data_IF_833649906106
#
_entry.id   IF_833649906106
#
_cell.length_a   1.000
_cell.length_b   1.000
_cell.length_c   1.000
_cell.angle_alpha   90.00
_cell.angle_beta   90.00
_cell.angle_gamma   90.00
#
_symmetry.space_group_name_H-M   'P 1'
#
loop_
_entity.id
_entity.type
_entity.pdbx_description
1 polymer ?
#
# COMPACT_ATOMS: atom_id res chain seq x y z
N UNK A 1 -3.14 46.25 -19.59
CA UNK A 1 -3.72 45.17 -18.92
C UNK A 1 -3.96 45.12 -17.31
N UNK A 2 -2.75 45.36 -16.42
CA UNK A 2 -2.63 44.91 -15.52
C UNK A 2 -3.42 46.39 -14.66
N UNK A 3 -3.57 47.24 -14.95
CA UNK A 3 -4.28 48.44 -14.72
C UNK A 3 -5.31 49.10 -14.77
N UNK A 4 -5.65 48.04 -15.69
CA UNK A 4 -7.14 47.97 -16.25
C UNK A 4 -7.88 46.76 -14.95
N UNK A 5 -7.61 45.51 -14.92
CA UNK A 5 -7.44 44.75 -14.38
C UNK A 5 -7.32 45.00 -12.80
N UNK A 6 -6.52 45.77 -12.73
CA UNK A 6 -6.78 46.16 -10.80
C UNK A 6 -8.00 47.18 -10.31
N UNK A 7 -8.09 48.24 -11.37
CA UNK A 7 -9.68 48.90 -11.63
C UNK A 7 -10.77 48.07 -11.41
N UNK A 8 -10.76 47.03 -12.12
CA UNK A 8 -12.28 46.42 -12.40
C UNK A 8 -12.02 44.55 -11.08
N UNK A 9 -10.99 44.89 -10.50
CA UNK A 9 -11.14 44.16 -9.32
C UNK A 9 -11.26 45.27 -7.77
N UNK A 10 -10.99 46.27 -7.84
CA UNK A 10 -11.45 47.77 -7.05
C UNK A 10 -12.87 47.83 -7.13
N UNK A 11 -13.07 47.83 -8.24
CA UNK A 11 -15.03 48.19 -8.60
C UNK A 11 -16.00 47.35 -8.35
N UNK A 12 -15.47 46.36 -8.39
CA UNK A 12 -16.39 44.86 -8.01
C UNK A 12 -16.21 44.22 -6.97
N UNK A 13 -15.15 44.98 -5.93
CA UNK A 13 -14.79 44.92 -4.87
C UNK A 13 -14.74 43.03 -4.40
N UNK A 14 -14.13 42.59 -5.94
CA UNK A 14 -13.44 40.74 -5.64
C UNK A 14 -11.57 40.50 -5.02
N UNK A 15 -11.99 39.76 -4.02
CA UNK A 15 -10.86 39.41 -3.62
C UNK A 15 -10.18 37.74 -4.03
N UNK A 16 -9.41 38.13 -5.12
CA UNK A 16 -8.77 37.23 -5.76
C UNK A 16 -7.77 36.29 -4.73
N UNK A 17 -7.56 34.86 -5.08
CA UNK A 17 -6.99 34.04 -4.07
C UNK A 17 -5.37 33.35 -4.72
N UNK A 18 -5.59 33.88 -5.85
CA UNK A 18 -4.28 33.29 -6.95
C UNK A 18 -4.24 34.87 -7.71
N UNK A 19 -3.27 34.75 -8.28
CA UNK A 19 -3.03 35.63 -9.94
C UNK A 19 -4.34 34.93 -10.75
N UNK A 20 -4.81 36.06 -11.76
CA UNK A 20 -5.81 35.39 -12.74
C UNK A 20 -4.84 35.18 -13.84
N UNK A 21 -5.76 34.38 -14.65
CA UNK A 21 -5.21 33.68 -15.84
C UNK A 21 -5.90 34.68 -17.12
N UNK A 22 -5.16 35.35 -18.39
CA UNK A 22 -5.26 36.63 -18.96
C UNK A 22 -5.32 35.63 -20.39
N UNK A 23 -6.46 35.56 -21.06
CA UNK A 23 -6.83 35.30 -22.40
C UNK A 23 -7.00 36.71 -23.51
N UNK A 24 -6.37 37.10 -24.26
CA UNK A 24 -6.12 38.11 -25.11
C UNK A 24 -7.06 37.47 -26.67
N UNK A 25 -7.96 38.24 -26.52
CA UNK A 25 -9.34 38.15 -27.89
C UNK A 25 -8.90 38.69 -29.06
N UNK A 26 -8.94 40.06 -28.74
CA UNK A 26 -8.40 41.31 -29.51
C UNK A 26 -7.25 41.98 -29.29
N UNK A 27 -6.17 42.46 -30.15
CA UNK A 27 -5.36 43.33 -29.65
C UNK A 27 -5.54 44.67 -29.78
N UNK A 28 -6.96 45.04 -31.20
CA UNK A 28 -7.13 46.52 -31.41
C UNK A 28 -8.52 46.42 -31.92
N UNK A 29 -9.58 47.11 -30.94
CA UNK A 29 -9.21 47.08 -29.88
C UNK A 29 -8.87 46.23 -29.11
N UNK A 30 -8.10 46.77 -27.95
CA UNK A 30 -7.89 45.51 -27.17
C UNK A 30 -8.81 45.23 -25.88
N UNK A 31 -9.24 43.12 -26.15
CA UNK A 31 -10.32 43.12 -25.53
C UNK A 31 -9.57 41.61 -24.85
N UNK A 32 -9.28 41.54 -23.63
CA UNK A 32 -9.39 40.35 -22.99
C UNK A 32 -9.99 40.41 -22.31
N UNK A 33 -9.98 38.82 -21.64
CA UNK A 33 -11.23 38.48 -20.46
C UNK A 33 -9.59 37.94 -19.46
N UNK A 34 -10.50 38.26 -18.52
CA UNK A 34 -9.68 37.71 -16.65
C UNK A 34 -10.08 36.75 -16.44
N UNK A 35 -10.05 35.16 -15.90
CA UNK A 35 -10.65 34.21 -14.93
C UNK A 35 -9.97 34.60 -13.85
N UNK A 36 -10.34 35.03 -12.69
CA UNK A 36 -10.19 35.23 -11.33
C UNK A 36 -10.65 34.25 -10.31
N UNK A 37 -9.74 33.25 -10.05
CA UNK A 37 -9.85 32.71 -8.98
C UNK A 37 -10.40 33.72 -7.29
N UNK A 38 -11.68 33.18 -6.94
CA UNK A 38 -12.29 33.60 -5.73
C UNK A 38 -12.32 32.62 -5.02
N UNK A 39 -12.25 32.75 -3.42
CA UNK A 39 -12.03 32.49 -2.35
C UNK A 39 -13.44 30.79 -2.45
N UNK A 40 -13.40 30.09 -1.96
CA UNK A 40 -13.94 28.80 -2.14
C UNK A 40 -15.13 29.09 -1.12
N UNK A 41 -16.74 28.66 -1.71
CA UNK A 41 -17.78 29.26 -0.58
C UNK A 41 -18.46 27.27 -0.49
N UNK A 42 -18.22 27.40 0.45
CA UNK A 42 -19.24 25.99 1.44
C UNK A 42 -20.07 26.36 2.31
N UNK A 43 -21.93 25.25 1.82
CA UNK A 43 -22.79 25.36 2.64
C UNK A 43 -22.51 23.90 3.15
N UNK A 44 -22.85 23.96 4.65
CA UNK A 44 -23.02 22.29 4.88
C UNK A 44 -23.97 21.67 4.86
N UNK A 45 -25.35 22.00 4.55
CA UNK A 45 -26.66 22.04 4.82
C UNK A 45 -27.21 21.41 6.73
N UNK A 46 -28.03 20.67 6.53
CA UNK A 46 -28.34 20.01 7.80
C UNK A 46 -27.81 18.60 8.18
N UNK A 47 -26.66 19.02 8.76
CA UNK A 47 -25.16 18.00 9.29
C UNK A 47 -25.59 18.06 10.41
N UNK A 48 -27.12 18.05 11.68
CA UNK A 48 -27.10 18.03 12.63
C UNK A 48 -28.34 16.54 12.99
N UNK A 49 -28.92 16.44 11.14
CA UNK A 49 -29.79 15.49 10.98
C UNK A 49 -28.94 14.16 10.58
N UNK A 50 -27.67 14.14 10.76
CA UNK A 50 -26.96 12.29 10.41
C UNK A 50 -27.18 12.21 11.65
N UNK A 51 -27.39 10.90 11.64
CA UNK A 51 -27.21 9.89 12.34
C UNK A 51 -26.75 8.31 12.13
N UNK A 52 -25.21 8.25 12.62
CA UNK A 52 -24.54 6.80 12.46
C UNK A 52 -24.46 6.82 13.46
N UNK A 53 -25.01 5.22 13.23
CA UNK A 53 -24.49 3.85 14.14
C UNK A 53 -23.22 3.32 14.07
N UNK A 54 -22.30 3.46 15.07
CA UNK A 54 -21.18 2.33 15.36
C UNK A 54 -21.60 1.02 14.85
N UNK A 55 -20.92 0.22 14.08
CA UNK A 55 -21.10 -1.61 14.56
C UNK A 55 -20.30 -2.14 15.68
N UNK A 56 -20.80 -2.74 16.16
CA UNK A 56 -19.90 -3.32 17.41
C UNK A 56 -19.11 -4.44 16.89
N UNK A 57 -17.88 -4.33 17.86
CA UNK A 57 -16.75 -4.61 17.16
C UNK A 57 -17.05 -6.14 18.10
N UNK A 58 -17.42 -7.13 17.42
CA UNK A 58 -17.01 -8.70 18.33
C UNK A 58 -15.62 -9.40 17.60
N UNK A 59 -15.16 -9.82 18.31
CA UNK A 59 -13.81 -10.84 18.41
C UNK A 59 -14.29 -12.10 18.63
N UNK A 60 -14.20 -12.75 17.09
CA UNK A 60 -14.73 -14.38 17.44
C UNK A 60 -13.49 -15.58 18.11
N UNK A 61 -13.72 -16.32 18.84
CA UNK A 61 -12.81 -17.33 19.68
C UNK A 61 -11.78 -17.58 18.23
N UNK A 62 -11.92 -17.66 17.38
CA UNK A 62 -11.06 -18.36 15.82
C UNK A 62 -10.18 -17.29 15.29
N UNK A 63 -10.71 -16.32 16.00
CA UNK A 63 -9.77 -15.13 15.26
C UNK A 63 -8.65 -14.52 16.47
N UNK A 64 -8.95 -14.83 17.78
CA UNK A 64 -7.73 -15.05 18.78
C UNK A 64 -7.15 -16.33 18.65
N UNK A 65 -7.43 -17.16 18.38
CA UNK A 65 -6.81 -18.85 18.15
C UNK A 65 -5.73 -18.46 16.56
N UNK A 66 -6.39 -18.20 15.92
CA UNK A 66 -5.70 -17.12 14.53
C UNK A 66 -4.15 -16.59 15.01
N UNK A 67 -4.75 -15.65 15.73
CA UNK A 67 -3.22 -14.92 16.27
C UNK A 67 -2.39 -15.40 16.98
N UNK A 68 -3.28 -16.08 17.77
CA UNK A 68 -2.08 -16.68 18.94
C UNK A 68 -1.21 -17.91 18.14
N UNK A 69 -1.65 -18.71 17.18
CA UNK A 69 -1.24 -19.60 16.28
C UNK A 69 -0.06 -18.36 15.41
N UNK A 70 -0.18 -17.32 15.05
CA UNK A 70 0.62 -16.38 14.41
C UNK A 70 1.79 -16.21 15.56
N UNK A 71 1.42 -15.73 16.53
CA UNK A 71 2.44 -15.97 17.33
C UNK A 71 3.26 -17.27 17.64
N UNK A 72 3.05 -18.18 17.78
CA UNK A 72 3.13 -19.32 18.38
C UNK A 72 4.42 -19.68 17.05
N UNK A 73 3.99 -19.53 15.37
CA UNK A 73 4.82 -19.71 14.31
C UNK A 73 6.08 -18.85 14.27
N UNK A 74 5.56 -17.11 14.94
CA UNK A 74 7.07 -16.40 15.11
C UNK A 74 7.90 -17.01 16.22
N UNK A 75 7.36 -17.98 17.14
CA UNK A 75 8.43 -18.12 18.14
C UNK A 75 9.09 -19.58 17.80
N UNK A 76 8.77 -20.31 16.58
CA UNK A 76 9.20 -21.36 16.12
C UNK A 76 10.83 -21.22 16.31
N UNK A 77 11.17 -22.80 16.79
CA UNK A 77 12.88 -22.80 16.40
C UNK A 77 13.16 -23.80 15.32
N UNK A 78 14.13 -23.47 14.83
CA UNK A 78 14.55 -24.53 13.69
C UNK A 78 15.51 -25.48 14.34
N UNK A 79 15.81 -26.53 14.23
CA UNK A 79 16.63 -27.51 14.43
C UNK A 79 16.82 -28.66 13.17
N UNK A 80 18.24 -28.72 13.37
CA UNK A 80 18.76 -29.66 12.76
C UNK A 80 17.97 -30.75 12.66
N UNK A 81 17.66 -31.52 11.17
CA UNK A 81 17.23 -33.24 11.07
C UNK A 81 18.02 -33.81 10.03
N UNK A 82 18.20 -34.89 10.20
CA UNK A 82 18.95 -35.80 9.38
C UNK A 82 17.83 -36.77 8.59
N UNK A 83 17.20 -36.47 7.48
CA UNK A 83 16.35 -36.63 6.81
C UNK A 83 15.96 -36.33 5.60
N UNK A 84 15.46 -37.03 4.36
CA UNK A 84 15.09 -35.84 3.21
C UNK A 84 14.39 -35.21 3.99
N UNK A 85 14.46 -33.62 2.14
CA UNK A 85 13.25 -32.94 2.76
C UNK A 85 11.89 -33.64 2.45
N UNK A 86 11.57 -32.51 3.39
CA UNK A 86 9.65 -32.43 3.17
C UNK A 86 9.33 -31.05 3.28
N UNK A 87 7.63 -31.01 2.89
CA UNK A 87 6.78 -29.67 2.81
C UNK A 87 7.47 -29.45 4.20
N UNK A 88 7.17 -27.60 4.38
CA UNK A 88 7.51 -27.30 5.32
C UNK A 88 8.90 -27.13 6.55
N UNK A 89 9.70 -27.56 5.99
CA UNK A 89 11.08 -27.45 6.08
C UNK A 89 11.73 -26.36 5.63
N UNK A 90 12.59 -26.16 7.19
CA UNK A 90 13.77 -24.82 6.54
C UNK A 90 15.09 -25.68 5.99
N UNK A 91 15.70 -25.50 4.55
CA UNK A 91 16.66 -26.24 4.39
C UNK A 91 17.50 -24.62 3.68
N UNK A 92 19.01 -24.94 3.94
CA UNK A 92 19.69 -24.02 3.03
C UNK A 92 20.58 -24.45 2.45
N UNK A 93 20.18 -23.95 1.10
CA UNK A 93 20.53 -24.36 -0.04
C UNK A 93 20.90 -23.34 -0.94
N UNK A 94 22.11 -23.71 -1.63
CA UNK A 94 23.01 -23.25 -3.20
C UNK A 94 22.14 -23.43 -4.67
N UNK A 95 21.50 -22.05 -4.77
CA UNK A 95 20.56 -22.31 -6.24
C UNK A 95 21.31 -21.44 -7.20
N UNK A 96 21.44 -22.44 -8.18
CA UNK A 96 22.31 -21.38 -9.77
C UNK A 96 21.08 -21.97 -10.66
N UNK A 97 20.56 -20.80 -10.85
CA UNK A 97 19.61 -20.92 -12.04
C UNK A 97 19.80 -20.08 -13.70
N UNK A 98 19.54 -20.83 -14.48
CA UNK A 98 20.01 -20.31 -15.95
C UNK A 98 18.83 -20.17 -16.97
N UNK A 99 18.76 -19.41 -17.64
CA UNK A 99 17.64 -19.37 -18.90
C UNK A 99 18.80 -19.03 -20.07
N UNK A 100 17.78 -20.10 -21.02
CA UNK A 100 18.98 -19.55 -22.30
C UNK A 100 20.30 -19.43 -22.19
N UNK A 101 21.53 -20.29 -21.46
CA UNK A 101 22.98 -19.77 -20.66
C UNK A 101 23.16 -18.84 -20.01
N UNK A 102 21.76 -17.76 -20.03
CA UNK A 102 22.07 -16.32 -19.22
C UNK A 102 21.62 -16.62 -18.10
N UNK A 103 22.73 -16.06 -16.62
CA UNK A 103 22.40 -17.06 -15.46
C UNK A 103 21.28 -15.75 -14.59
N UNK A 104 20.34 -16.38 -14.26
CA UNK A 104 18.91 -16.01 -14.05
C UNK A 104 19.05 -15.31 -12.89
N UNK A 105 19.39 -16.71 -11.52
CA UNK A 105 19.37 -15.83 -10.03
C UNK A 105 20.85 -17.10 -9.90
N UNK A 106 21.69 -16.64 -8.72
CA UNK A 106 22.71 -17.24 -8.32
C UNK A 106 22.65 -16.75 -6.53
N UNK A 107 22.52 -17.75 -5.40
CA UNK A 107 22.17 -17.75 -4.47
C UNK A 107 23.31 -18.72 -3.73
N UNK A 108 24.29 -18.38 -2.73
CA UNK A 108 24.79 -19.47 -2.09
C UNK A 108 24.31 -19.49 -0.20
N UNK A 109 24.15 -20.53 -0.03
CA UNK A 109 23.56 -20.67 1.45
C UNK A 109 22.61 -19.32 1.96
N UNK A 110 21.58 -19.74 1.37
CA UNK A 110 20.40 -19.03 1.76
C UNK A 110 19.47 -20.04 2.02
N UNK A 111 18.40 -19.22 3.15
CA UNK A 111 17.74 -20.07 3.75
C UNK A 111 16.45 -19.92 3.68
N UNK A 112 15.79 -20.75 2.56
CA UNK A 112 14.47 -21.22 2.30
C UNK A 112 13.37 -22.11 2.56
N UNK A 113 12.37 -21.67 2.69
CA UNK A 113 11.47 -22.71 3.46
C UNK A 113 10.66 -23.52 2.57
N UNK A 114 10.24 -24.42 2.26
CA UNK A 114 9.84 -25.38 1.27
C UNK A 114 7.99 -25.01 1.42
N UNK A 115 7.83 -24.51 1.07
CA UNK A 115 6.25 -24.37 1.17
C UNK A 115 6.00 -24.14 -0.13
N UNK A 116 4.60 -24.70 -0.56
CA UNK A 116 4.15 -25.32 -1.60
C UNK A 116 3.56 -24.08 -2.24
N UNK A 117 3.26 -22.71 -1.57
CA UNK A 117 2.54 -21.46 -1.66
C UNK A 117 3.66 -20.66 -2.35
N UNK A 118 5.07 -21.01 -1.78
CA UNK A 118 5.98 -19.92 -2.41
C UNK A 118 5.97 -19.74 -3.56
N UNK A 119 5.80 -18.54 -3.90
CA UNK A 119 6.31 -18.17 -5.47
C UNK A 119 7.46 -17.60 -5.49
N UNK A 120 8.68 -17.92 -4.88
CA UNK A 120 9.97 -17.57 -4.19
C UNK A 120 11.30 -18.90 -4.42
N UNK A 121 11.61 -19.21 -5.50
CA UNK A 121 12.25 -18.34 -6.72
C UNK A 121 11.13 -18.53 -8.13
N UNK A 122 10.56 -19.60 -8.48
CA UNK A 122 9.43 -19.58 -9.01
C UNK A 122 8.20 -20.42 -8.55
N UNK A 123 7.29 -20.75 -8.71
CA UNK A 123 5.82 -21.39 -7.89
C UNK A 123 6.52 -23.44 -8.99
N UNK A 124 5.98 -23.84 -8.04
CA UNK A 124 6.61 -25.24 -8.36
C UNK A 124 8.00 -25.18 -7.82
N UNK A 125 8.92 -24.79 -7.30
CA UNK A 125 10.31 -24.87 -6.76
C UNK A 125 10.08 -25.75 -5.77
N UNK A 126 9.84 -25.82 -4.66
CA UNK A 126 9.20 -26.43 -3.39
C UNK A 126 8.96 -27.67 -3.45
N UNK A 127 7.86 -28.24 -4.07
CA UNK A 127 7.47 -29.31 -4.50
C UNK A 127 8.65 -30.19 -5.44
N UNK A 128 9.87 -29.72 -5.94
CA UNK A 128 10.96 -30.42 -6.63
C UNK A 128 11.87 -30.76 -5.51
N UNK A 129 12.15 -29.42 -4.30
CA UNK A 129 13.21 -30.06 -3.41
C UNK A 129 12.70 -31.23 -2.15
N UNK A 130 11.51 -31.71 -2.66
CA UNK A 130 10.95 -32.87 -1.86
C UNK A 130 11.60 -34.16 -1.82
N UNK A 131 11.94 -34.74 -0.94
CA UNK A 131 13.03 -36.38 -0.97
C UNK A 131 14.30 -35.90 -0.91
N UNK A 132 14.82 -34.75 -1.18
CA UNK A 132 16.27 -34.47 -1.20
C UNK A 132 17.22 -34.77 0.05
N UNK A 133 18.02 -35.49 -0.24
CA UNK A 133 18.89 -35.53 1.20
C UNK A 133 20.12 -34.05 1.37
N UNK A 134 20.69 -34.24 2.05
CA UNK A 134 21.40 -33.26 2.83
C UNK A 134 22.86 -33.82 2.26
N UNK A 135 23.21 -32.76 1.68
CA UNK A 135 24.74 -32.61 0.17
C UNK A 135 24.39 -33.03 -0.89
N UNK A 136 22.66 -33.55 -1.67
CA UNK A 136 22.69 -33.91 -2.69
C UNK A 136 22.16 -32.73 -3.76
N UNK A 137 23.10 -32.59 -4.94
CA UNK A 137 22.67 -32.23 -6.58
C UNK A 137 21.18 -32.75 -6.87
N UNK A 138 20.75 -31.13 -6.97
CA UNK A 138 19.41 -31.84 -8.00
C UNK A 138 19.32 -30.89 -9.13
N UNK A 139 19.13 -31.55 -10.09
CA UNK A 139 19.18 -30.47 -11.11
C UNK A 139 17.60 -30.78 -12.17
N UNK A 140 16.95 -29.53 -12.34
CA UNK A 140 15.50 -29.84 -12.71
C UNK A 140 14.92 -28.06 -13.70
N UNK A 141 14.17 -28.88 -14.23
CA UNK A 141 13.87 -27.51 -15.24
C UNK A 141 12.46 -27.29 -14.81
N UNK A 142 12.18 -25.69 -14.58
CA UNK A 142 10.54 -25.09 -14.46
C UNK A 142 10.16 -24.09 -15.69
N UNK A 143 9.08 -23.64 -15.99
CA UNK A 143 8.67 -22.47 -16.12
C UNK A 143 8.89 -20.94 -15.69
N UNK A 144 8.95 -19.87 -16.28
CA UNK A 144 8.51 -18.71 -15.80
C UNK A 144 7.23 -18.36 -16.06
N UNK A 145 6.52 -18.10 -15.08
CA UNK A 145 4.95 -17.68 -15.08
C UNK A 145 5.43 -16.51 -16.20
N UNK A 146 3.70 -16.45 -17.18
CA UNK A 146 3.74 -15.10 -17.75
C UNK A 146 3.78 -13.97 -17.10
N UNK A 147 3.25 -13.93 -16.09
CA UNK A 147 2.73 -12.50 -15.21
C UNK A 147 4.18 -12.24 -14.55
N UNK A 148 5.37 -12.73 -14.76
CA UNK A 148 6.48 -12.55 -13.73
C UNK A 148 7.19 -10.87 -14.14
N UNK A 149 7.70 -10.34 -13.19
CA UNK A 149 8.32 -9.07 -12.85
C UNK A 149 9.10 -8.68 -14.51
N UNK A 150 9.89 -9.73 -14.67
CA UNK A 150 10.59 -9.36 -16.05
C UNK A 150 10.38 -9.48 -16.54
N UNK A 151 9.73 -9.53 -18.07
CA UNK A 151 9.13 -9.58 -19.36
C UNK A 151 9.72 -9.74 -20.08
N UNK A 152 11.34 -10.18 -19.88
CA UNK A 152 12.46 -10.90 -21.26
C UNK A 152 12.29 -12.45 -20.62
N UNK A 153 12.10 -13.07 -19.41
CA UNK A 153 12.01 -13.94 -18.64
C UNK A 153 10.68 -14.68 -18.97
N UNK A 154 9.43 -13.99 -19.13
CA UNK A 154 8.09 -14.50 -19.03
C UNK A 154 8.22 -15.99 -20.24
N UNK A 155 7.42 -17.01 -19.94
CA UNK A 155 7.05 -18.65 -20.72
C UNK A 155 8.46 -19.16 -20.80
N UNK A 156 9.79 -18.66 -20.61
CA UNK A 156 11.25 -19.53 -21.36
C UNK A 156 11.14 -20.16 -20.02
N UNK A 157 12.27 -21.56 -20.54
CA UNK A 157 12.01 -22.65 -19.30
C UNK A 157 13.95 -22.11 -18.66
N UNK A 158 13.47 -22.26 -17.41
CA UNK A 158 14.59 -22.27 -16.61
C UNK A 158 15.52 -23.08 -16.20
N UNK A 159 16.65 -23.31 -15.94
CA UNK A 159 17.28 -24.78 -15.63
C UNK A 159 18.06 -24.60 -14.12
N UNK A 160 17.58 -24.83 -12.98
CA UNK A 160 17.66 -24.89 -11.50
C UNK A 160 18.76 -25.81 -11.09
N UNK A 161 19.72 -25.65 -10.80
CA UNK A 161 21.14 -26.45 -10.16
C UNK A 161 20.95 -26.41 -8.85
N UNK A 162 20.36 -26.94 -7.89
CA UNK A 162 20.25 -26.75 -6.45
C UNK A 162 20.99 -27.62 -5.36
N UNK A 163 21.61 -27.37 -4.31
CA UNK A 163 22.52 -28.14 -3.66
C UNK A 163 22.10 -27.68 -2.22
N UNK A 164 21.50 -29.06 -1.47
CA UNK A 164 20.77 -28.71 0.25
C UNK A 164 22.09 -29.14 0.65
N UNK A 165 22.52 -27.94 1.83
CA UNK A 165 23.71 -27.92 2.80
C UNK A 165 23.25 -28.28 4.27
N UNK A 166 21.84 -27.95 4.51
CA UNK A 166 21.39 -27.98 5.85
C UNK A 166 19.82 -28.13 5.51
N UNK A 167 19.54 -29.21 6.18
CA UNK A 167 18.10 -29.50 6.32
C UNK A 167 17.76 -28.96 8.14
N UNK A 168 16.99 -27.91 8.53
CA UNK A 168 16.12 -28.10 9.48
C UNK A 168 14.44 -28.12 9.57
N UNK A 169 13.97 -28.75 10.51
CA UNK A 169 12.51 -28.96 10.77
C UNK A 169 12.07 -27.73 11.90
N UNK A 170 10.81 -26.92 11.45
CA UNK A 170 10.26 -26.50 12.02
C UNK A 170 9.56 -26.48 13.13
N UNK A 171 10.05 -26.49 14.87
CA UNK A 171 9.72 -27.01 15.68
C UNK A 171 8.49 -26.20 16.67
N UNK A 172 7.28 -26.08 16.69
CA UNK A 172 6.73 -25.76 17.34
C UNK A 172 6.31 -25.32 18.79
N UNK A 173 7.21 -24.33 19.56
CA UNK A 173 6.91 -23.87 21.18
C UNK A 173 5.48 -24.83 21.32
N UNK A 174 5.10 -25.68 22.21
CA UNK A 174 3.65 -26.06 23.16
C UNK A 174 3.39 -24.56 23.23
N UNK A 175 1.70 -24.62 23.37
CA UNK A 175 0.84 -23.72 23.78
C UNK A 175 0.66 -24.11 25.43
N UNK A 176 1.96 -23.57 26.10
CA UNK A 176 2.03 -23.07 27.61
C UNK A 176 2.54 -22.50 27.97
N UNK A 177 2.55 -22.48 29.47
CA UNK A 177 2.83 -21.19 30.21
C UNK A 177 4.42 -20.54 29.70
N UNK A 178 4.95 -21.24 29.32
CA UNK A 178 7.04 -20.76 28.74
C UNK A 178 6.52 -20.53 27.38
N UNK A 179 5.58 -20.41 26.73
CA UNK A 179 5.36 -20.22 25.51
C UNK A 179 4.84 -18.27 25.45
N UNK A 180 3.69 -18.50 26.25
CA UNK A 180 3.31 -17.26 27.27
C UNK A 180 4.28 -16.27 27.88
N UNK A 181 5.05 -17.28 28.68
CA UNK A 181 6.85 -15.97 28.83
C UNK A 181 7.72 -15.65 28.21
N UNK A 182 7.98 -16.76 26.80
CA UNK A 182 8.03 -16.02 25.36
C UNK A 182 7.90 -14.86 24.75
N UNK A 183 6.67 -14.54 24.97
CA UNK A 183 5.87 -13.47 24.38
C UNK A 183 5.90 -12.35 25.78
N UNK A 184 6.14 -12.25 26.29
CA UNK A 184 6.05 -11.69 27.57
C UNK A 184 4.96 -11.77 28.67
N UNK A 185 4.32 -12.17 28.57
CA UNK A 185 3.00 -12.66 29.38
C UNK A 185 3.35 -13.87 30.22
N UNK A 186 3.02 -14.03 31.75
CA UNK A 186 3.04 -14.52 32.96
C UNK A 186 2.64 -16.20 32.37
N UNK A 187 1.62 -16.31 31.47
CA UNK A 187 0.95 -17.24 31.36
C UNK A 187 0.17 -17.88 30.08
N UNK A 188 -0.51 -18.69 29.80
CA UNK A 188 -1.41 -18.75 28.86
C UNK A 188 -2.62 -17.53 29.20
N UNK A 189 -3.01 -17.78 30.16
CA UNK A 189 -4.60 -16.94 30.02
C UNK A 189 -4.49 -15.42 29.83
N UNK A 190 -2.94 -15.07 30.29
CA UNK A 190 -2.87 -13.27 30.07
C UNK A 190 -2.17 -13.04 28.89
N UNK A 191 -1.56 -14.34 28.24
CA UNK A 191 -1.44 -14.20 27.14
C UNK A 191 -2.51 -13.84 25.85
N UNK A 192 -3.63 -14.85 26.17
CA UNK A 192 -5.03 -14.69 25.26
C UNK A 192 -6.05 -13.47 25.58
N UNK A 193 -5.69 -13.13 26.69
CA UNK A 193 -6.60 -11.63 27.61
C UNK A 193 -5.97 -10.29 26.80
N UNK A 194 -4.55 -10.49 26.82
CA UNK A 194 -4.09 -9.54 26.16
C UNK A 194 -4.10 -9.75 24.77
N UNK A 195 -3.93 -10.32 23.59
CA UNK A 195 -4.15 -11.08 22.33
C UNK A 195 -5.66 -10.45 22.27
N UNK A 196 -6.55 -10.99 22.96
CA UNK A 196 -8.05 -10.07 22.77
C UNK A 196 -8.11 -8.86 23.20
N UNK A 197 -7.18 -8.29 23.85
CA UNK A 197 -7.66 -6.78 24.22
C UNK A 197 -6.86 -6.43 22.91
N UNK A 198 -5.95 -6.20 22.73
CA UNK A 198 -5.05 -6.08 21.33
C UNK A 198 -5.80 -5.77 20.11
N UNK A 199 -6.37 -7.15 19.64
CA UNK A 199 -7.83 -7.10 18.58
C UNK A 199 -8.85 -6.41 18.87
N UNK A 200 -8.88 -6.35 20.33
CA UNK A 200 -10.29 -5.37 20.30
C UNK A 200 -10.04 -3.74 20.18
N UNK A 201 -8.75 -3.28 20.65
CA UNK A 201 -8.15 -1.82 20.98
C UNK A 201 -8.50 -2.06 18.74
N UNK A 202 -7.42 -2.96 18.41
CA UNK A 202 -7.46 -2.77 16.45
C UNK A 202 -8.60 -2.22 16.14
N UNK A 203 -9.90 -3.24 15.92
CA UNK A 203 -10.89 -3.55 15.53
C UNK A 203 -11.75 -2.29 15.88
N UNK A 204 -12.21 -1.87 16.95
CA UNK A 204 -12.30 -0.31 17.38
C UNK A 204 -12.22 0.64 17.01
N UNK A 205 -10.81 0.54 16.92
CA UNK A 205 -9.71 1.94 16.11
C UNK A 205 -10.19 2.19 15.01
N UNK A 206 -10.46 0.75 14.48
CA UNK A 206 -10.77 0.48 12.88
C UNK A 206 -12.15 1.22 12.64
N UNK A 207 -12.88 0.77 13.43
CA UNK A 207 -14.48 1.21 13.22
C UNK A 207 -14.95 2.80 13.48
N UNK A 208 -13.83 3.28 14.59
CA UNK A 208 -13.85 4.37 14.50
C UNK A 208 -13.51 5.41 13.37
N UNK A 209 -12.46 4.96 12.64
CA UNK A 209 -11.82 5.65 11.75
C UNK A 209 -13.10 5.46 10.50
N UNK A 210 -13.43 4.17 10.08
CA UNK A 210 -14.80 3.64 9.25
C UNK A 210 -15.72 4.92 9.74
N UNK A 211 -16.11 4.96 11.18
CA UNK A 211 -17.22 5.76 11.10
C UNK A 211 -17.27 7.29 10.83
N UNK A 212 -15.82 7.85 11.12
CA UNK A 212 -15.19 9.28 11.06
C UNK A 212 -15.84 9.14 9.95
N UNK A 213 -15.19 8.05 8.49
CA UNK A 213 -14.73 8.71 7.40
C UNK A 213 -16.56 8.70 6.92
N UNK A 214 -17.63 7.63 7.54
CA UNK A 214 -19.16 8.07 6.91
C UNK A 214 -19.48 9.26 7.46
N UNK A 215 -19.02 9.62 8.33
CA UNK A 215 -19.91 10.79 8.85
C UNK A 215 -19.47 12.06 7.89
N UNK A 216 -17.98 12.12 7.44
CA UNK A 216 -17.49 12.99 6.58
C UNK A 216 -17.81 12.83 5.23
N UNK A 217 -18.13 11.72 4.29
CA UNK A 217 -19.02 11.53 3.51
C UNK A 217 -20.79 12.00 3.83
N UNK A 218 -21.31 11.64 4.71
CA UNK A 218 -22.49 11.97 4.80
C UNK A 218 -23.09 13.86 4.56
N UNK A 219 -22.11 14.42 5.60
CA UNK A 219 -21.65 15.96 5.33
C UNK A 219 -21.64 16.40 3.90
N UNK A 220 -20.26 15.49 3.38
CA UNK A 220 -20.13 16.10 2.31
C UNK A 220 -21.20 16.16 1.07
N UNK A 221 -21.98 15.04 1.48
CA UNK A 221 -22.81 15.13 0.43
C UNK A 221 -24.12 15.33 0.40
N UNK A 222 -24.68 16.43 1.63
CA UNK A 222 -25.49 17.41 1.84
C UNK A 222 -24.59 18.96 2.05
N UNK A 223 -23.43 18.97 1.42
CA UNK A 223 -22.74 19.89 1.34
C UNK A 223 -22.80 20.28 -0.18
N UNK A 224 -23.00 21.75 -0.33
CA UNK A 224 -22.88 22.61 -1.36
C UNK A 224 -21.06 23.10 -1.79
N UNK A 225 -20.59 23.16 -2.27
CA UNK A 225 -19.13 23.49 -2.33
C UNK A 225 -18.38 23.96 -4.16
N UNK A 226 -18.40 24.94 -3.79
CA UNK A 226 -18.27 26.08 -4.91
C UNK A 226 -16.42 26.73 -4.46
N UNK A 227 -16.00 26.04 -5.90
CA UNK A 227 -14.28 26.41 -5.61
C UNK A 227 -13.84 26.56 -7.22
N UNK A 228 -12.50 27.78 -6.96
CA UNK A 228 -11.89 27.45 -8.64
C UNK A 228 -11.08 26.13 -8.52
N UNK A 229 -10.96 26.25 -10.17
CA UNK A 229 -10.28 24.81 -10.20
C UNK A 229 -8.87 24.90 -9.86
N UNK A 230 -8.27 25.92 -9.69
CA UNK A 230 -6.84 25.84 -9.34
C UNK A 230 -6.14 25.19 -7.83
N UNK A 231 -7.17 24.90 -7.31
CA UNK A 231 -7.37 24.27 -5.74
C UNK A 231 -7.29 22.80 -6.15
N UNK A 232 -7.73 22.64 -6.97
CA UNK A 232 -7.73 20.81 -7.64
C UNK A 232 -5.97 20.57 -8.18
N UNK A 233 -5.98 21.73 -9.09
CA UNK A 233 -4.56 21.71 -9.86
C UNK A 233 -3.08 21.33 -8.62
N UNK A 234 -3.46 22.89 -7.63
CA UNK A 234 -2.50 22.60 -6.72
C UNK A 234 -2.31 21.57 -5.31
N UNK A 235 -3.73 20.53 -5.18
CA UNK A 235 -3.69 19.21 -4.75
C UNK A 235 -3.14 18.13 -5.28
N UNK A 236 -3.33 18.07 -7.15
CA UNK A 236 -2.88 17.36 -7.96
C UNK A 236 -1.17 17.53 -7.55
N UNK A 237 -0.82 18.82 -7.67
CA UNK A 237 0.71 18.83 -7.47
C UNK A 237 1.48 18.51 -6.20
N UNK A 238 0.89 18.43 -4.80
CA UNK A 238 1.05 18.06 -4.04
C UNK A 238 0.77 16.81 -3.60
N UNK A 239 -0.16 15.59 -4.32
CA UNK A 239 -0.25 14.93 -4.37
C UNK A 239 1.12 14.10 -5.24
N UNK A 240 1.32 14.44 -6.41
CA UNK A 240 2.47 13.96 -7.55
C UNK A 240 3.81 14.14 -6.27
N UNK A 241 4.15 15.72 -5.78
CA UNK A 241 5.28 15.03 -4.90
C UNK A 241 5.44 14.27 -3.59
N UNK A 242 4.65 14.11 -3.10
CA UNK A 242 4.00 13.15 -2.22
C UNK A 242 4.57 11.68 -2.32
N UNK A 243 3.53 11.49 -3.71
CA UNK A 243 4.32 9.85 -4.67
C UNK A 243 5.69 10.01 -4.44
N UNK A 244 6.12 10.75 -5.46
CA UNK A 244 7.59 11.01 -5.49
C UNK A 244 8.39 11.02 -4.13
N UNK A 245 8.18 11.49 -3.59
CA UNK A 245 9.14 11.33 -2.11
C UNK A 245 8.98 10.25 -1.22
N UNK A 246 7.78 9.66 -1.17
CA UNK A 246 7.44 8.12 -0.50
C UNK A 246 8.15 6.55 -1.45
N UNK A 247 8.68 7.10 -2.95
CA UNK A 247 9.49 5.82 -3.70
C UNK A 247 10.90 6.85 -3.70
N UNK A 248 10.96 7.91 -3.24
CA UNK A 248 12.50 8.14 -2.99
C UNK A 248 13.37 8.48 -3.76
N UNK A 249 12.36 9.69 -4.78
CA UNK A 249 12.50 11.02 -5.85
C UNK A 249 12.70 11.85 -5.20
N UNK A 250 13.76 12.82 -5.52
CA UNK A 250 13.82 14.01 -5.68
C UNK A 250 13.06 14.69 -6.25
N UNK A 251 12.67 14.61 -7.80
CA UNK A 251 11.65 15.40 -8.17
C UNK A 251 11.21 14.53 -9.35
N UNK A 252 9.64 15.06 -9.42
CA UNK A 252 8.68 14.37 -9.95
C UNK A 252 8.99 13.93 -11.25
N UNK A 253 9.36 14.73 -12.07
CA UNK A 253 10.10 14.41 -13.36
C UNK A 253 10.72 12.89 -13.19
N UNK A 254 11.62 12.57 -12.48
CA UNK A 254 12.09 11.48 -12.20
C UNK A 254 11.04 10.15 -11.83
N UNK A 255 10.20 10.03 -11.19
CA UNK A 255 9.26 9.59 -10.94
C UNK A 255 8.23 9.49 -12.14
N UNK A 256 7.91 10.39 -13.04
CA UNK A 256 7.06 10.23 -13.92
C UNK A 256 8.15 9.49 -15.37
N UNK A 257 9.26 9.34 -15.42
CA UNK A 257 10.23 8.63 -16.26
C UNK A 257 10.05 7.48 -15.87
N UNK A 258 9.77 6.81 -14.68
CA UNK A 258 9.40 5.32 -14.44
C UNK A 258 8.09 4.45 -14.56
N UNK A 259 7.07 5.31 -14.36
CA UNK A 259 5.82 5.00 -14.71
C UNK A 259 5.43 4.72 -15.83
N UNK A 260 6.03 5.29 -16.77
CA UNK A 260 5.90 5.38 -18.63
C UNK A 260 4.38 5.80 -18.40
N UNK A 261 3.89 6.41 -17.76
CA UNK A 261 2.49 7.25 -18.03
C UNK A 261 3.26 8.75 -18.82
N UNK A 262 2.09 9.81 -19.15
CA UNK A 262 2.45 10.85 -19.60
C UNK A 262 2.20 11.55 -18.27
N UNK A 263 2.61 12.97 -17.79
CA UNK A 263 2.03 13.40 -16.96
C UNK A 263 0.35 14.02 -16.58
N UNK A 264 -0.26 14.07 -18.16
CA UNK A 264 -1.80 14.58 -17.91
C UNK A 264 -2.32 13.34 -17.60
N UNK A 265 -2.00 12.23 -18.12
CA UNK A 265 -2.92 10.87 -17.76
C UNK A 265 -2.63 10.95 -16.35
N UNK A 266 -1.70 10.98 -15.73
CA UNK A 266 -1.02 10.57 -14.04
C UNK A 266 -2.29 12.08 -13.58
N UNK A 267 -2.34 12.78 -13.83
CA UNK A 267 -3.12 14.23 -13.20
C UNK A 267 -4.85 14.14 -13.60
N UNK A 268 -4.99 13.12 -14.62
CA UNK A 268 -6.30 13.02 -14.88
C UNK A 268 -6.20 12.08 -13.96
N UNK A 269 -5.60 10.55 -13.70
CA UNK A 269 -6.40 9.72 -12.35
C UNK A 269 -6.38 10.35 -11.15
N UNK A 270 -5.62 11.39 -10.77
CA UNK A 270 -5.45 12.17 -9.61
C UNK A 270 -6.85 12.93 -9.48
N UNK A 271 -7.39 13.44 -10.63
CA UNK A 271 -7.94 14.58 -10.22
C UNK A 271 -9.55 14.21 -9.59
N UNK A 272 -9.65 13.03 -9.98
CA UNK A 272 -11.17 12.65 -8.86
C UNK A 272 -10.74 12.51 -7.65
N UNK A 273 -9.85 12.42 -6.77
CA UNK A 273 -8.93 12.15 -5.59
C UNK A 273 -8.57 13.27 -4.93
N UNK A 274 -7.76 14.51 -6.14
CA UNK A 274 -7.94 15.83 -5.66
C UNK A 274 -9.33 16.19 -5.31
N UNK A 275 -10.18 16.05 -6.18
CA UNK A 275 -11.38 16.88 -5.89
C UNK A 275 -12.21 16.65 -4.80
N UNK A 276 -12.03 15.40 -4.05
CA UNK A 276 -12.22 15.15 -3.37
C UNK A 276 -11.66 15.17 -1.94
N UNK A 277 -10.61 15.46 -2.10
CA UNK A 277 -9.46 15.66 -0.52
C UNK A 277 -10.08 17.16 -0.54
N UNK A 278 -9.91 18.11 -1.62
CA UNK A 278 -9.92 19.87 -1.59
C UNK A 278 -11.60 19.70 -1.47
N UNK A 279 -12.83 19.37 -1.55
CA UNK A 279 -14.19 19.32 -1.49
C UNK A 279 -13.83 19.14 0.99
N UNK A 280 -13.52 18.02 0.96
CA UNK A 280 -13.73 17.07 2.05
C UNK A 280 -12.49 18.20 3.16
N UNK A 281 -11.54 18.83 2.61
CA UNK A 281 -10.65 19.99 3.27
C UNK A 281 -11.67 21.12 3.89
N UNK A 282 -12.08 21.16 2.48
CA UNK A 282 -13.06 23.13 2.73
C UNK A 282 -14.20 22.42 3.33
N UNK A 283 -15.25 21.65 3.57
CA UNK A 283 -15.88 21.01 4.31
C UNK A 283 -15.23 21.19 6.44
N UNK A 284 -13.86 20.52 6.08
CA UNK A 284 -13.21 20.45 7.51
C UNK A 284 -13.18 21.62 7.91
N UNK A 285 -12.45 22.62 7.15
CA UNK A 285 -12.18 24.06 7.40
C UNK A 285 -12.97 24.91 7.59
N UNK A 286 -14.20 24.71 7.41
CA UNK A 286 -15.46 25.18 7.72
C UNK A 286 -16.10 24.79 8.97
N UNK A 287 -16.02 24.45 9.33
CA UNK A 287 -17.05 23.11 10.69
C UNK A 287 -15.73 23.59 11.80
N UNK A 288 -14.37 24.04 11.79
CA UNK A 288 -13.24 24.27 12.97
C UNK A 288 -13.59 25.78 12.94
#
# INVERSE_FOLDING_TARGET
>A
IPKLYKQAIESEKIEPIAQPQIEISQNEPLVFKAIVPLKPTVKLGDYHSIKLKAEPVEIGAGEIGAAIEQLREQQAVLLPVDRPVQLGDFVTLSIEATIDSKPFLNHKDLLYQVDSNSTFPLPDFAPKLEGVKKNEEKIFSLKVPADYSIKEFCGQECLFKTTVSEIKEKQLPQLDDEFAQSCNYANLTQLREGVTADLRAKAEQRSRLELRQKALDAVVKQSSVDYPPILEDREIDSLLEDVARRFGYREVEDYLKRVSKTEEELREELRLVAKKRVINTLVLDKWL
#
